data_IF_897894434708
#
_entry.id   IF_897894434708
#
_cell.length_a   1.000
_cell.length_b   1.000
_cell.length_c   1.000
_cell.angle_alpha   90.00
_cell.angle_beta   90.00
_cell.angle_gamma   90.00
#
_symmetry.space_group_name_H-M   'P 1'
#
loop_
_entity.id
_entity.type
_entity.pdbx_description
1 polymer ?
#
# COMPACT_ATOMS: atom_id res chain seq x y z
N UNK A 1 3.99 2.67 13.94
CA UNK A 1 3.89 4.25 14.07
C UNK A 1 4.95 5.17 13.93
N UNK A 2 6.28 4.51 14.29
CA UNK A 2 7.46 5.64 14.49
C UNK A 2 7.99 5.86 12.92
N UNK A 3 7.75 5.24 12.30
CA UNK A 3 8.41 6.04 10.44
C UNK A 3 7.09 7.43 10.08
N UNK A 4 6.21 6.88 10.41
CA UNK A 4 5.18 8.77 9.94
C UNK A 4 5.61 9.75 10.73
N UNK A 5 6.19 8.75 12.06
CA UNK A 5 6.19 10.06 13.25
C UNK A 5 7.57 10.53 12.77
N UNK A 6 8.77 9.98 12.24
CA UNK A 6 9.97 10.55 11.85
C UNK A 6 9.49 11.81 10.29
N UNK A 7 9.10 11.07 9.39
CA UNK A 7 8.86 11.94 8.52
C UNK A 7 8.12 12.91 8.69
N UNK A 8 6.93 12.87 9.60
CA UNK A 8 6.08 14.34 10.12
C UNK A 8 6.78 15.15 10.85
N UNK A 9 7.60 15.15 11.20
CA UNK A 9 8.65 15.85 12.31
C UNK A 9 9.77 16.93 11.36
N UNK A 10 9.47 16.42 9.86
CA UNK A 10 9.69 17.28 8.90
C UNK A 10 8.91 17.95 8.53
N UNK A 11 7.46 18.08 8.85
CA UNK A 11 6.67 18.79 8.23
C UNK A 11 6.71 20.46 8.00
N UNK A 12 7.63 20.86 9.06
CA UNK A 12 7.63 22.59 8.97
C UNK A 12 9.17 22.95 8.62
N UNK A 13 9.83 21.75 7.97
CA UNK A 13 11.42 21.99 7.61
C UNK A 13 11.97 22.17 8.85
N UNK A 14 11.92 21.42 9.77
CA UNK A 14 12.97 21.80 11.13
C UNK A 14 12.65 20.10 11.90
N UNK A 15 12.87 19.13 11.11
CA UNK A 15 13.46 17.99 11.19
C UNK A 15 14.66 17.67 11.21
N UNK A 16 15.33 16.39 11.63
CA UNK A 16 16.50 16.39 12.00
C UNK A 16 17.49 15.55 10.31
N UNK A 17 16.77 15.68 9.57
CA UNK A 17 16.82 15.06 7.95
C UNK A 17 16.92 16.56 7.70
N UNK A 18 18.24 16.76 7.31
CA UNK A 18 18.52 18.37 6.05
C UNK A 18 17.80 18.33 4.67
N UNK A 19 17.92 17.02 3.89
CA UNK A 19 17.51 16.90 2.86
C UNK A 19 15.64 16.84 2.44
N UNK A 20 15.38 16.14 3.70
CA UNK A 20 13.57 16.16 3.76
C UNK A 20 13.04 17.53 4.00
N UNK A 21 13.55 18.75 5.08
CA UNK A 21 13.53 20.09 5.02
C UNK A 21 13.39 20.85 4.23
N UNK A 22 14.54 20.53 3.10
CA UNK A 22 14.87 21.39 2.20
C UNK A 22 14.07 20.95 0.76
N UNK A 23 13.95 19.65 0.56
CA UNK A 23 12.91 19.12 -1.08
C UNK A 23 11.27 18.51 -0.60
N UNK A 24 11.14 17.58 0.55
CA UNK A 24 9.90 17.06 0.49
C UNK A 24 8.88 18.55 0.74
N UNK A 25 7.56 17.91 -0.08
CA UNK A 25 6.57 18.81 0.06
C UNK A 25 5.23 18.05 1.16
N UNK A 26 5.40 18.52 2.16
CA UNK A 26 4.52 17.67 3.67
C UNK A 26 2.81 17.24 2.98
N UNK A 27 2.81 18.47 2.06
CA UNK A 27 1.28 18.26 1.56
C UNK A 27 0.55 17.55 0.55
N UNK A 28 2.09 16.41 -0.21
CA UNK A 28 1.90 15.86 -1.27
C UNK A 28 2.73 14.34 -0.96
N UNK A 29 2.04 13.58 0.31
CA UNK A 29 3.09 12.45 0.72
C UNK A 29 2.54 11.55 -0.12
N UNK A 30 3.13 10.43 -0.41
CA UNK A 30 2.67 8.99 -0.94
C UNK A 30 3.23 7.74 -0.22
N UNK A 31 2.43 6.91 -0.24
CA UNK A 31 2.50 5.71 0.58
C UNK A 31 2.67 4.74 -0.98
N UNK A 32 3.69 3.61 -0.33
CA UNK A 32 3.67 2.57 -1.45
C UNK A 32 4.44 1.64 -0.83
N UNK A 33 3.84 0.24 -1.34
CA UNK A 33 4.54 -0.57 -0.88
C UNK A 33 4.51 -2.32 -1.99
N UNK A 34 5.12 -3.17 -2.26
CA UNK A 34 5.48 -4.11 -3.00
C UNK A 34 5.26 -5.49 -2.02
N UNK A 35 4.31 -6.40 -2.54
CA UNK A 35 4.38 -8.00 -1.68
C UNK A 35 3.79 -7.71 -0.08
N UNK A 36 4.78 -8.11 0.57
CA UNK A 36 4.54 -7.52 2.01
C UNK A 36 4.25 -6.33 2.60
N UNK A 37 4.97 -5.48 1.75
CA UNK A 37 5.79 -3.92 1.94
C UNK A 37 4.01 -2.99 1.66
N UNK A 38 3.06 -3.98 0.59
CA UNK A 38 1.80 -3.38 0.47
C UNK A 38 0.54 -3.39 1.95
N UNK A 39 1.06 -4.30 2.73
CA UNK A 39 0.75 -4.40 4.08
C UNK A 39 1.02 -3.66 4.83
N UNK A 40 2.34 -3.05 5.09
CA UNK A 40 2.83 -2.49 5.76
C UNK A 40 1.83 -1.04 5.16
N UNK A 41 2.33 -0.40 4.17
CA UNK A 41 1.80 0.69 3.60
C UNK A 41 0.55 1.04 3.78
N UNK A 42 -0.32 -0.15 3.68
CA UNK A 42 -2.34 -0.29 4.17
C UNK A 42 -1.79 0.43 6.16
N UNK A 43 -2.01 -0.39 6.25
CA UNK A 43 -1.38 -0.92 7.70
C UNK A 43 -1.15 0.92 8.00
N UNK A 44 -0.32 1.24 7.82
CA UNK A 44 0.47 2.87 8.18
C UNK A 44 -0.63 3.87 7.25
N UNK A 45 -1.28 3.65 6.32
CA UNK A 45 -2.32 4.34 6.07
C UNK A 45 -3.55 4.52 6.60
N UNK A 46 -4.20 3.44 7.27
CA UNK A 46 -5.45 3.16 7.91
C UNK A 46 -5.01 3.94 9.43
N UNK A 47 -3.19 3.76 10.02
CA UNK A 47 -3.30 3.94 11.50
C UNK A 47 -3.49 5.91 11.28
N UNK A 48 -2.66 6.19 10.11
CA UNK A 48 -2.21 7.90 9.99
C UNK A 48 -3.98 8.53 9.73
N UNK A 49 -4.66 7.43 9.59
CA UNK A 49 -6.47 8.07 9.24
C UNK A 49 -6.80 8.22 10.68
N UNK A 50 -6.98 6.94 11.51
CA UNK A 50 -7.30 6.72 12.88
C UNK A 50 -6.57 7.82 14.04
N UNK A 51 -5.67 8.02 14.01
CA UNK A 51 -4.82 8.70 14.79
C UNK A 51 -5.18 9.97 14.13
N UNK A 52 -5.13 10.81 13.07
CA UNK A 52 -5.84 12.28 12.47
C UNK A 52 -4.02 12.93 12.86
N UNK A 53 -2.81 12.11 12.21
CA UNK A 53 -1.98 12.60 11.74
C UNK A 53 -1.86 13.49 11.39
N UNK A 54 -0.89 14.64 12.27
CA UNK A 54 -1.23 16.39 11.83
C UNK A 54 0.27 16.60 10.78
N UNK A 55 0.13 17.53 10.17
CA UNK A 55 1.76 17.54 9.66
C UNK A 55 1.94 17.22 7.99
N UNK A 56 1.12 16.27 7.80
CA UNK A 56 1.42 15.39 6.73
C UNK A 56 -0.10 15.20 6.00
N UNK A 57 0.14 15.46 4.46
CA UNK A 57 -1.42 14.88 3.56
C UNK A 57 -0.52 13.84 3.17
N UNK A 58 -1.24 13.08 3.06
CA UNK A 58 -0.92 11.24 1.94
C UNK A 58 -2.50 11.52 1.03
N UNK A 59 -1.55 11.80 -0.04
CA UNK A 59 -2.32 12.37 -1.38
C UNK A 59 -2.76 10.48 -2.21
N UNK A 60 -1.85 9.96 -1.82
CA UNK A 60 -2.28 8.49 -2.77
C UNK A 60 -1.06 7.33 -1.74
N UNK A 61 -1.82 6.27 -2.42
CA UNK A 61 -0.97 4.79 -1.41
C UNK A 61 -1.34 3.84 -2.87
N UNK A 62 0.40 3.22 -3.52
CA UNK A 62 0.91 2.47 -4.53
C UNK A 62 0.65 0.87 -3.66
N UNK A 63 -0.12 -0.04 -4.16
CA UNK A 63 -0.09 -1.55 -3.87
C UNK A 63 0.17 -2.43 -4.60
N UNK A 64 1.37 -2.44 -4.65
CA UNK A 64 1.98 -3.04 -6.22
C UNK A 64 2.14 -4.66 -5.53
N UNK A 65 1.82 -6.07 -6.53
CA UNK A 65 1.86 -7.19 -6.25
C UNK A 65 1.47 -7.71 -4.58
N UNK A 66 0.25 -7.34 -4.08
CA UNK A 66 0.25 -6.88 -2.81
C UNK A 66 0.51 -8.34 -2.41
N UNK A 67 1.11 -9.04 -0.95
CA UNK A 67 0.67 -10.15 -0.43
C UNK A 67 -0.46 -9.79 0.57
N UNK A 68 -2.03 -10.19 0.91
CA UNK A 68 -2.74 -10.11 1.93
C UNK A 68 -2.85 -10.99 2.48
N UNK A 69 -2.64 -11.59 3.64
CA UNK A 69 -3.38 -12.58 4.58
C UNK A 69 -4.70 -13.32 4.21
N UNK A 70 -4.62 -14.54 3.59
CA UNK A 70 -5.79 -15.32 3.63
C UNK A 70 -5.84 -16.72 3.74
N UNK A 71 -6.32 -17.15 4.23
CA UNK A 71 -6.49 -18.82 4.91
C UNK A 71 -6.96 -20.02 3.28
N UNK A 72 -5.88 -19.28 2.27
CA UNK A 72 -5.66 -20.18 1.06
C UNK A 72 -5.36 -21.76 1.68
N UNK A 73 -5.54 -22.92 1.41
CA UNK A 73 -4.62 -24.08 2.09
C UNK A 73 -2.95 -24.12 1.81
N UNK A 74 -2.62 -23.63 0.92
CA UNK A 74 -1.32 -23.30 0.52
C UNK A 74 -0.40 -22.31 0.99
N UNK A 75 -1.08 -21.02 2.11
CA UNK A 75 -0.24 -19.96 2.59
C UNK A 75 0.41 -20.41 3.89
N UNK A 76 -0.22 -21.47 4.71
CA UNK A 76 -0.06 -21.81 5.90
C UNK A 76 1.46 -21.83 6.29
N UNK A 77 2.35 -22.07 5.42
CA UNK A 77 3.67 -22.09 5.80
C UNK A 77 4.29 -21.20 5.66
N UNK A 78 4.26 -19.80 4.85
CA UNK A 78 4.71 -19.15 4.72
C UNK A 78 3.98 -17.62 5.81
N UNK A 79 2.48 -17.72 6.06
CA UNK A 79 2.48 -16.90 6.69
C UNK A 79 2.86 -17.04 8.33
N UNK A 80 3.19 -18.40 9.06
CA UNK A 80 3.96 -18.55 9.74
C UNK A 80 4.62 -18.01 9.88
N UNK A 81 5.76 -17.81 8.49
CA UNK A 81 6.93 -16.97 8.79
C UNK A 81 7.32 -15.60 9.04
N UNK A 82 5.94 -14.87 7.94
CA UNK A 82 5.63 -13.64 7.78
C UNK A 82 4.97 -13.02 9.02
N UNK A 83 3.95 -13.65 9.82
CA UNK A 83 3.16 -12.90 11.47
C UNK A 83 3.17 -14.29 12.28
N UNK A 84 4.17 -14.41 12.85
CA UNK A 84 4.22 -15.86 13.67
C UNK A 84 2.96 -15.57 14.82
N UNK A 85 3.12 -14.40 15.13
CA UNK A 85 1.99 -14.19 16.64
C UNK A 85 0.68 -13.89 16.08
N UNK A 86 0.38 -13.80 14.28
CA UNK A 86 -1.13 -14.01 14.27
C UNK A 86 -1.84 -15.65 14.77
N UNK A 87 -2.80 -15.57 15.47
CA UNK A 87 -3.65 -17.08 15.62
C UNK A 87 -5.02 -16.69 14.15
N UNK A 88 -5.22 -15.91 14.03
CA UNK A 88 -6.63 -15.71 13.08
C UNK A 88 -6.35 -14.85 12.04
N UNK A 89 -5.30 -15.12 10.63
CA UNK A 89 -5.09 -14.45 10.10
C UNK A 89 -6.11 -13.92 8.95
N UNK A 90 -7.71 -14.60 9.00
CA UNK A 90 -8.69 -13.97 8.05
C UNK A 90 -9.07 -12.67 8.75
N UNK A 91 -9.02 -12.73 10.25
CA UNK A 91 -9.69 -11.18 10.91
C UNK A 91 -8.92 -10.56 11.76
N UNK A 92 -7.52 -11.22 11.51
CA UNK A 92 -6.43 -9.90 11.81
C UNK A 92 -6.42 -9.13 10.77
N UNK A 93 -6.74 -7.50 11.16
CA UNK A 93 -6.19 -6.41 10.64
C UNK A 93 -4.44 -6.58 9.74
N UNK A 94 -3.90 -6.98 10.79
CA UNK A 94 -2.64 -6.56 10.23
C UNK A 94 -2.25 -7.46 9.02
N UNK A 95 -2.90 -8.31 9.10
CA UNK A 95 -2.51 -8.94 8.10
C UNK A 95 -3.70 -9.19 7.30
N UNK A 96 -4.77 -8.78 6.94
CA UNK A 96 -5.76 -8.72 6.15
C UNK A 96 -6.39 -7.45 6.39
N UNK A 97 -6.37 -6.78 5.37
CA UNK A 97 -6.55 -5.38 4.99
C UNK A 97 -8.32 -5.44 5.20
N UNK A 98 -8.73 -6.17 4.73
CA UNK A 98 -10.75 -7.00 4.23
C UNK A 98 -11.12 -7.03 6.05
N UNK A 99 -10.07 -7.58 6.25
CA UNK A 99 -10.88 -7.75 8.26
C UNK A 99 -10.70 -5.72 8.93
N UNK A 100 -9.88 -5.16 8.74
CA UNK A 100 -9.91 -4.12 9.25
C UNK A 100 -11.06 -2.87 9.67
N UNK A 101 -11.52 -2.57 11.06
CA UNK A 101 -12.66 -2.55 10.76
C UNK A 101 -12.39 -0.82 11.07
N UNK A 102 -11.38 0.25 11.18
CA UNK A 102 -10.70 1.33 10.23
C UNK A 102 -10.73 1.53 9.22
N UNK A 103 -10.99 0.68 8.15
CA UNK A 103 -10.69 0.55 6.77
C UNK A 103 -11.27 2.09 6.19
N UNK A 104 -12.50 2.60 6.80
CA UNK A 104 -13.00 3.88 6.06
C UNK A 104 -12.42 4.99 6.47
N UNK A 105 -11.54 4.86 7.91
CA UNK A 105 -11.00 5.89 8.62
C UNK A 105 -9.52 6.03 7.48
N UNK A 106 -9.12 5.60 6.71
CA UNK A 106 -7.71 5.46 6.06
C UNK A 106 -7.30 7.08 5.29
N UNK A 107 -6.33 7.38 6.02
CA UNK A 107 -6.03 8.98 5.82
C UNK A 107 -5.85 9.23 4.02
N UNK A 108 -5.15 8.14 3.27
CA UNK A 108 -5.39 8.83 1.78
C UNK A 108 -6.52 9.18 0.87
N UNK A 109 -6.24 10.09 -0.12
CA UNK A 109 -7.50 10.17 -1.23
C UNK A 109 -7.79 9.01 -2.30
N UNK A 110 -6.96 8.82 -2.53
CA UNK A 110 -6.15 7.91 -3.72
C UNK A 110 -5.32 6.49 -3.13
N UNK A 111 -6.23 5.46 -3.93
CA UNK A 111 -5.30 4.10 -3.95
C UNK A 111 -5.03 3.59 -5.37
N UNK A 112 -4.14 3.19 -5.64
CA UNK A 112 -3.96 2.35 -7.38
C UNK A 112 -3.50 0.72 -6.41
N UNK A 113 -4.15 -0.41 -6.97
CA UNK A 113 -3.62 -1.44 -7.04
C UNK A 113 -3.64 -1.87 -8.32
N UNK A 114 -1.95 -2.59 -7.69
CA UNK A 114 -1.21 -2.69 -9.21
C UNK A 114 -0.79 -4.71 -9.16
N UNK A 115 -1.60 -5.23 -9.94
CA UNK A 115 -1.23 -7.01 -10.13
C UNK A 115 -0.78 -7.34 -11.01
N UNK A 116 -0.10 -8.67 -11.09
CA UNK A 116 -0.02 -9.07 -12.82
C UNK A 116 -0.23 -10.23 -12.71
N UNK A 117 -0.51 -10.88 -13.75
CA UNK A 117 -1.16 -11.78 -14.04
C UNK A 117 -1.33 -13.39 -13.72
N UNK A 118 0.33 -13.21 -13.77
CA UNK A 118 0.80 -14.44 -13.39
C UNK A 118 1.17 -14.77 -11.61
N UNK A 119 0.65 -13.77 -11.19
CA UNK A 119 1.06 -13.82 -9.72
C UNK A 119 0.49 -14.58 -8.77
N UNK A 120 0.65 -15.51 -7.83
CA UNK A 120 -0.27 -16.47 -7.19
C UNK A 120 -1.06 -16.00 -6.27
N UNK A 121 -0.62 -14.12 -5.84
CA UNK A 121 -1.21 -13.39 -5.07
C UNK A 121 -2.28 -12.49 -6.01
N UNK A 122 -2.13 -12.57 -6.98
CA UNK A 122 -3.13 -11.54 -8.15
C UNK A 122 -4.48 -11.85 -7.45
N UNK A 123 -5.23 -12.65 -7.26
CA UNK A 123 -6.54 -12.58 -6.53
C UNK A 123 -6.79 -12.02 -5.15
N UNK A 124 -5.73 -11.49 -4.20
CA UNK A 124 -5.28 -11.00 -3.02
C UNK A 124 -5.92 -9.55 -3.33
N UNK A 125 -5.04 -9.04 -4.18
CA UNK A 125 -5.14 -7.86 -4.81
C UNK A 125 -6.62 -7.42 -5.09
N UNK A 126 -6.92 -8.04 -5.91
CA UNK A 126 -8.32 -8.07 -6.99
C UNK A 126 -9.17 -7.90 -5.47
N UNK A 127 -9.54 -8.78 -4.69
CA UNK A 127 -10.33 -8.73 -3.40
C UNK A 127 -10.10 -7.19 -2.34
N UNK A 128 -8.76 -6.93 -2.40
CA UNK A 128 -8.66 -5.87 -1.71
C UNK A 128 -8.94 -4.35 -2.66
N UNK A 129 -9.00 -4.69 -3.52
CA UNK A 129 -9.34 -3.42 -4.78
C UNK A 129 -11.19 -3.57 -4.88
N UNK A 130 -12.07 -4.47 -4.46
CA UNK A 130 -13.54 -4.84 -4.40
C UNK A 130 -13.46 -4.50 -3.29
N UNK A 131 -12.57 -4.60 -2.09
CA UNK A 131 -13.30 -4.12 -0.75
C UNK A 131 -13.45 -2.81 -0.57
N UNK A 132 -12.48 -2.27 -0.98
CA UNK A 132 -12.21 -0.58 -1.10
C UNK A 132 -13.10 0.27 -1.35
N UNK A 133 -13.62 -0.31 -2.93
CA UNK A 133 -14.47 0.42 -3.57
C UNK A 133 -15.99 0.08 -2.97
N UNK A 134 -16.66 -0.74 -1.84
CA UNK A 134 -17.00 -0.92 -1.14
C UNK A 134 -17.85 -0.95 0.01
N UNK A 135 -16.14 -0.14 0.51
CA UNK A 135 -16.12 0.19 2.33
C UNK A 135 -16.39 1.18 2.70
N UNK A 136 -17.08 1.93 1.77
CA UNK A 136 -17.51 3.17 2.37
C UNK A 136 -16.35 4.27 2.29
N UNK A 137 -14.90 3.84 2.49
CA UNK A 137 -13.69 5.05 2.27
C UNK A 137 -14.32 5.95 1.23
N UNK A 138 -14.15 6.78 1.51
CA UNK A 138 -14.32 8.11 0.58
C UNK A 138 -13.15 8.63 -0.29
N UNK A 139 -12.18 7.74 -0.39
CA UNK A 139 -11.11 8.32 -1.79
C UNK A 139 -11.35 7.33 -3.07
N UNK A 140 -10.83 7.29 -3.75
CA UNK A 140 -10.38 6.52 -5.12
C UNK A 140 -9.54 5.20 -5.19
N UNK A 141 -10.32 4.48 -5.73
CA UNK A 141 -9.36 3.42 -5.85
C UNK A 141 -9.28 2.81 -7.48
N UNK A 142 -8.08 2.70 -7.88
CA UNK A 142 -8.09 2.42 -9.44
C UNK A 142 -7.22 0.86 -8.94
N UNK A 143 -7.25 0.28 -10.71
CA UNK A 143 -6.73 -0.95 -10.55
C UNK A 143 -6.05 -0.92 -11.74
N UNK A 144 -4.87 -1.85 -11.66
CA UNK A 144 -4.16 -2.44 -13.40
C UNK A 144 -3.50 -3.70 -12.89
N UNK A 145 -3.46 -4.14 -14.28
CA UNK A 145 -3.28 -5.81 -13.94
C UNK A 145 -2.38 -5.23 -15.25
N UNK A 146 -1.00 -6.41 -15.32
CA UNK A 146 0.12 -6.59 -15.74
C UNK A 146 0.06 -7.99 -16.74
N UNK A 147 -0.57 -8.42 -17.50
CA UNK A 147 -0.40 -9.34 -18.72
C UNK A 147 0.77 -10.12 -18.64
N UNK A 148 0.62 -11.93 -18.53
CA UNK A 148 1.96 -12.32 -18.77
C UNK A 148 3.35 -12.22 -17.78
N UNK A 149 2.82 -11.84 -16.79
CA UNK A 149 4.04 -11.59 -15.79
C UNK A 149 4.17 -11.88 -14.39
N UNK A 150 4.69 -12.52 -13.59
CA UNK A 150 4.79 -13.33 -12.19
C UNK A 150 5.01 -11.95 -11.06
N UNK A 151 4.71 -12.57 -9.91
CA UNK A 151 5.34 -11.87 -9.16
C UNK A 151 6.44 -10.76 -8.80
N UNK A 152 6.10 -9.64 -7.96
CA UNK A 152 7.83 -8.98 -8.20
C UNK A 152 8.62 -8.71 -9.46
N UNK A 153 7.81 -8.90 -10.67
CA UNK A 153 8.37 -8.93 -12.43
C UNK A 153 9.68 -7.86 -12.24
N UNK A 154 8.88 -6.59 -12.53
CA UNK A 154 9.46 -5.02 -12.38
C UNK A 154 10.85 -5.25 -11.52
N UNK A 155 11.29 -6.08 -10.54
CA UNK A 155 12.66 -5.85 -9.51
C UNK A 155 13.71 -6.58 -10.52
N UNK A 156 12.81 -7.82 -10.83
CA UNK A 156 14.05 -8.61 -11.86
C UNK A 156 14.38 -8.90 -12.90
N UNK A 157 13.04 -8.13 -14.19
CA UNK A 157 13.45 -7.70 -15.42
C UNK A 157 13.43 -6.45 -15.40
N UNK A 158 14.02 -6.12 -16.84
CA UNK A 158 14.17 -4.94 -17.79
C UNK A 158 13.38 -5.24 -19.08
N UNK A 159 12.02 -5.16 -19.17
CA UNK A 159 11.03 -4.99 -20.24
C UNK A 159 10.30 -4.53 -20.33
N UNK A 160 9.55 -4.48 -21.70
CA UNK A 160 8.51 -3.80 -21.99
C UNK A 160 7.66 -3.23 -21.04
N UNK A 161 7.06 -4.71 -20.10
CA UNK A 161 6.00 -4.46 -19.07
C UNK A 161 6.55 -3.69 -18.07
N UNK A 162 7.66 -4.15 -17.55
CA UNK A 162 8.11 -3.11 -16.19
C UNK A 162 8.29 -1.90 -16.70
N UNK A 163 8.85 -1.58 -17.64
CA UNK A 163 8.83 -0.14 -18.14
C UNK A 163 7.05 0.46 -18.19
N UNK A 164 5.87 -0.33 -18.67
CA UNK A 164 4.56 -0.14 -18.69
C UNK A 164 4.17 0.44 -17.27
N UNK A 165 4.45 -0.34 -16.61
CA UNK A 165 4.22 -0.35 -14.64
C UNK A 165 4.80 0.71 -14.31
N UNK A 166 5.85 0.75 -14.10
CA UNK A 166 6.99 2.04 -14.16
C UNK A 166 6.62 3.04 -14.12
N UNK A 167 6.02 3.25 -15.60
CA UNK A 167 5.24 4.62 -15.92
C UNK A 167 3.40 5.02 -15.78
N UNK A 168 2.86 3.78 -15.32
CA UNK A 168 1.98 3.89 -14.26
C UNK A 168 1.83 3.98 -13.14
N UNK A 169 2.89 3.45 -12.52
CA UNK A 169 3.42 4.26 -10.81
C UNK A 169 3.72 5.73 -10.89
N UNK A 170 4.57 6.22 -12.02
CA UNK A 170 4.96 7.57 -11.91
C UNK A 170 3.91 8.59 -12.54
N UNK A 171 3.01 8.15 -13.22
CA UNK A 171 1.60 8.83 -13.69
C UNK A 171 1.08 9.39 -12.46
N UNK A 172 0.86 7.65 -11.75
CA UNK A 172 -0.29 8.05 -10.44
C UNK A 172 0.12 8.87 -9.47
N UNK A 173 2.04 9.34 -9.40
CA UNK A 173 2.16 9.78 -8.49
C UNK A 173 2.20 11.70 -8.87
N UNK A 174 2.45 11.82 -10.26
CA UNK A 174 2.51 12.61 -10.95
C UNK A 174 1.21 13.61 -11.09
N UNK A 175 0.02 12.89 -11.25
CA UNK A 175 -1.82 13.11 -11.74
C UNK A 175 -1.75 13.95 -10.73
N UNK A 176 -2.21 15.78 -11.05
CA UNK A 176 -2.56 16.73 -10.10
C UNK A 176 -3.65 16.84 -9.72
N UNK A 177 -3.34 16.89 -8.34
CA UNK A 177 -4.80 16.63 -7.45
C UNK A 177 -4.46 18.26 -6.19
#
# INVERSE_FOLDING_TARGET
MAFCGQVASHANGQGPEPWLNDNADPSRVFLGGESAGANIAHFVAVQAGATKLVGLKIRGMLIVHPYFGTREPSDNELDKYVCPMSTEFDNDPIVNPTADPKLKEMACERVIVLVAEEDEFRNRGEAYYETLAKSGWRGKVEFFETKGEGHCFHVFTDNHNTEVLKNKMVDFINEDI
#
